data_IF_537199454060
#
_entry.id   IF_537199454060
#
_cell.length_a   1.000
_cell.length_b   1.000
_cell.length_c   1.000
_cell.angle_alpha   90.00
_cell.angle_beta   90.00
_cell.angle_gamma   90.00
#
_symmetry.space_group_name_H-M   'P 1'
#
loop_
_entity.id
_entity.type
_entity.pdbx_description
1 polymer ?
#
# COMPACT_ATOMS: atom_id res chain seq x y z
N UNK A 1 2.19 -13.13 23.35
CA UNK A 1 3.35 -12.33 22.63
C UNK A 1 1.95 -11.48 22.35
N UNK A 2 2.74 -10.09 22.74
CA UNK A 2 2.26 -8.83 22.08
C UNK A 2 3.44 -7.90 21.82
N UNK A 3 3.28 -8.27 19.92
CA UNK A 3 4.36 -7.64 19.77
C UNK A 3 4.14 -6.29 19.96
N UNK A 4 5.45 -5.46 20.40
CA UNK A 4 5.62 -4.35 21.22
C UNK A 4 5.11 -2.98 19.84
N UNK A 5 4.30 -2.09 19.97
CA UNK A 5 4.08 -1.25 19.25
C UNK A 5 5.36 -0.32 18.17
N UNK A 6 6.52 -0.49 19.19
CA UNK A 6 7.75 0.16 18.38
C UNK A 6 7.97 -0.67 17.43
N UNK A 7 8.53 -2.39 17.69
CA UNK A 7 9.08 -3.36 17.00
C UNK A 7 8.01 -3.61 15.61
N UNK A 8 6.68 -3.22 15.57
CA UNK A 8 5.56 -2.91 14.67
C UNK A 8 5.71 -1.52 13.62
N UNK A 9 6.44 -0.18 14.20
CA UNK A 9 6.52 0.68 13.73
C UNK A 9 7.86 0.47 12.86
N UNK A 10 9.15 -0.31 13.51
CA UNK A 10 10.59 -0.34 12.96
C UNK A 10 10.11 -1.67 11.97
N UNK A 11 9.54 -2.54 12.15
CA UNK A 11 9.22 -3.41 10.87
C UNK A 11 8.69 -2.55 9.69
N UNK A 12 7.30 -1.87 9.99
CA UNK A 12 6.87 -0.99 9.30
C UNK A 12 8.13 -0.33 8.10
N UNK A 13 9.01 0.60 8.68
CA UNK A 13 9.85 1.34 8.56
C UNK A 13 11.12 0.47 7.57
N UNK A 14 11.52 -0.48 7.98
CA UNK A 14 12.65 -1.54 7.60
C UNK A 14 12.05 -1.76 6.06
N UNK A 15 10.63 -2.14 5.57
CA UNK A 15 9.49 -2.43 4.69
C UNK A 15 9.09 -0.99 3.82
N UNK A 16 9.50 -0.30 4.18
CA UNK A 16 9.49 0.69 3.20
C UNK A 16 11.10 1.04 2.51
N UNK A 17 11.85 0.68 3.49
CA UNK A 17 13.20 1.01 2.66
C UNK A 17 13.61 -0.24 1.83
N UNK A 18 12.83 -1.01 2.03
CA UNK A 18 13.13 -2.65 0.34
C UNK A 18 12.01 -1.93 -0.55
N UNK A 19 11.43 -0.95 -0.42
CA UNK A 19 10.28 -1.20 -1.40
C UNK A 19 10.86 -0.38 -2.64
N UNK A 20 10.67 -0.86 -3.99
CA UNK A 20 11.77 -0.82 -5.08
C UNK A 20 10.98 1.29 -6.12
N UNK A 21 11.70 1.59 -5.50
CA UNK A 21 11.49 2.83 -6.08
C UNK A 21 12.09 3.16 -8.07
N UNK A 22 11.14 3.70 -8.29
CA UNK A 22 11.45 3.91 -10.19
C UNK A 22 12.29 5.17 -9.64
N UNK A 23 12.78 5.13 -10.78
CA UNK A 23 14.28 6.37 -11.30
C UNK A 23 13.23 7.10 -11.20
N UNK A 24 12.26 7.93 -11.13
CA UNK A 24 11.28 8.49 -10.78
C UNK A 24 10.95 9.16 -9.62
N UNK A 25 11.57 8.53 -8.85
CA UNK A 25 11.04 8.93 -7.22
C UNK A 25 9.79 8.67 -6.96
N UNK A 26 8.67 7.25 -8.11
CA UNK A 26 7.86 6.99 -7.55
C UNK A 26 7.71 5.77 -7.38
N UNK A 27 7.06 5.17 -6.37
CA UNK A 27 6.42 3.59 -5.52
C UNK A 27 5.53 3.09 -6.94
N UNK A 28 6.74 1.96 -7.45
CA UNK A 28 5.83 1.00 -8.17
C UNK A 28 3.88 0.74 -7.69
N UNK A 29 2.88 0.61 -8.24
CA UNK A 29 1.66 0.55 -7.82
C UNK A 29 1.64 -0.92 -6.95
N UNK A 30 2.17 -1.48 -7.08
CA UNK A 30 2.10 -2.98 -6.08
C UNK A 30 2.61 -2.34 -4.48
N UNK A 31 3.77 -1.90 -4.73
CA UNK A 31 4.61 -0.98 -3.44
C UNK A 31 3.91 -0.10 -2.92
N UNK A 32 2.76 0.61 -3.69
CA UNK A 32 2.20 1.89 -2.90
C UNK A 32 1.03 0.92 -2.27
N UNK A 33 0.57 -0.19 -2.65
CA UNK A 33 -0.23 -0.96 -1.89
C UNK A 33 0.00 -0.86 -0.77
N UNK A 34 1.28 -2.03 -0.81
CA UNK A 34 1.68 -1.90 0.37
C UNK A 34 2.12 -1.30 1.38
N UNK A 35 2.71 -0.02 0.84
CA UNK A 35 3.30 1.02 1.98
C UNK A 35 1.39 1.48 2.41
N UNK A 36 1.01 1.77 1.51
CA UNK A 36 -1.05 2.11 1.93
C UNK A 36 -0.99 1.64 3.17
N UNK A 37 -1.41 -0.04 3.08
CA UNK A 37 -1.58 -1.03 3.83
C UNK A 37 -0.29 -0.87 5.11
N UNK A 38 0.31 -0.86 5.38
CA UNK A 38 1.68 -0.72 6.43
C UNK A 38 1.45 0.87 7.31
N UNK A 39 0.84 1.81 6.74
CA UNK A 39 0.76 3.43 7.04
C UNK A 39 -0.58 3.07 7.89
N UNK A 40 -1.52 2.80 7.07
CA UNK A 40 -2.95 2.60 7.70
C UNK A 40 -2.91 2.40 9.17
N UNK A 41 -2.80 0.99 9.76
CA UNK A 41 -2.91 0.40 11.23
C UNK A 41 -2.01 2.07 12.16
N UNK A 42 -1.27 2.71 11.51
CA UNK A 42 -0.48 3.65 12.43
C UNK A 42 -0.42 4.94 12.26
N UNK A 43 -1.86 5.47 11.54
CA UNK A 43 -2.41 6.75 10.99
C UNK A 43 -3.79 6.78 12.66
N UNK A 44 -4.30 7.85 12.24
CA UNK A 44 -5.48 8.49 13.44
C UNK A 44 -6.17 7.78 12.41
N UNK A 45 -7.87 8.01 12.87
CA UNK A 45 -8.84 7.23 12.31
C UNK A 45 -9.42 7.91 11.12
N UNK A 46 -8.74 9.38 11.31
CA UNK A 46 -9.51 10.51 9.51
C UNK A 46 -8.99 9.91 8.74
N UNK A 47 -7.20 10.16 8.81
CA UNK A 47 -6.24 9.65 7.43
C UNK A 47 -6.74 8.15 7.65
N UNK A 48 -6.40 7.10 8.03
CA UNK A 48 -6.79 5.99 8.14
C UNK A 48 -7.83 5.74 6.96
N UNK A 49 -9.35 6.25 7.40
CA UNK A 49 -10.77 6.05 6.45
C UNK A 49 -10.03 6.98 4.99
N UNK A 50 -9.15 7.70 4.92
CA UNK A 50 -8.66 8.62 3.63
C UNK A 50 -7.58 7.01 2.65
N UNK A 51 -6.71 7.02 3.52
CA UNK A 51 -5.81 6.05 2.95
C UNK A 51 -6.87 4.74 2.37
N UNK A 52 -7.39 4.34 3.35
CA UNK A 52 -8.49 2.99 2.64
C UNK A 52 -9.29 3.17 1.50
N UNK A 53 -9.45 4.88 1.34
CA UNK A 53 -10.26 5.27 -0.10
C UNK A 53 -9.51 5.13 -1.21
N UNK A 54 -8.09 5.72 -0.80
CA UNK A 54 -7.06 5.79 -1.84
C UNK A 54 -6.52 4.34 -2.32
N UNK A 55 -6.45 3.15 -1.11
CA UNK A 55 -6.22 1.62 -1.60
C UNK A 55 -7.33 1.11 -2.30
N UNK A 56 -8.65 1.74 -2.03
CA UNK A 56 -9.62 0.97 -2.92
C UNK A 56 -9.64 1.84 -4.16
N UNK A 57 -9.45 3.05 -4.74
CA UNK A 57 -9.23 3.72 -5.83
C UNK A 57 -8.34 3.21 -6.82
N UNK A 58 -7.00 2.81 -6.08
CA UNK A 58 -5.54 2.12 -6.93
C UNK A 58 -6.35 0.30 -6.93
N UNK A 59 -6.80 -0.32 -6.51
CA UNK A 59 -7.65 -1.46 -6.32
C UNK A 59 -8.50 -1.65 -7.79
N UNK A 60 -9.29 -0.09 -7.83
CA UNK A 60 -10.22 -0.47 -8.77
C UNK A 60 -9.76 -0.04 -9.88
N UNK A 61 -8.36 0.91 -10.32
CA UNK A 61 -8.15 1.33 -11.22
C UNK A 61 -7.34 0.10 -12.13
N UNK A 62 -6.59 -0.78 -10.96
CA UNK A 62 -6.03 -1.94 -11.48
C UNK A 62 -6.83 -3.09 -11.92
N UNK A 63 -7.93 -3.09 -11.65
CA UNK A 63 -8.87 -4.56 -12.01
C UNK A 63 -10.05 -3.88 -13.32
N UNK A 64 -9.67 -2.30 -13.83
CA UNK A 64 -10.23 -1.85 -15.11
C UNK A 64 -9.24 -2.54 -15.98
N UNK A 65 -8.00 -3.07 -15.87
CA UNK A 65 -6.55 -3.01 -16.60
C UNK A 65 -6.44 -4.59 -16.67
N UNK A 66 -7.21 -5.64 -16.23
CA UNK A 66 -7.60 -7.21 -16.89
C UNK A 66 -8.19 -6.56 -18.22
N UNK A 67 -7.65 -7.11 -19.15
CA UNK A 67 -8.40 -7.22 -20.26
C UNK A 67 -9.13 -8.35 -19.94
N UNK A 68 -10.44 -8.21 -20.04
CA UNK A 68 -11.02 -9.69 -20.41
C UNK A 68 -10.44 -9.92 -21.82
N UNK A 69 -9.77 -11.36 -21.93
CA UNK A 69 -9.27 -11.52 -22.88
C UNK A 69 -10.56 -12.70 -23.42
N UNK A 70 -11.29 -11.67 -24.57
CA UNK A 70 -12.16 -11.80 -25.10
C UNK A 70 -12.48 -13.11 -25.98
N UNK A 71 -12.37 -14.64 -25.01
CA UNK A 71 -12.24 -15.58 -25.70
C UNK A 71 -13.55 -15.79 -27.09
N UNK A 72 -13.49 -15.62 -28.47
CA UNK A 72 -13.86 -16.03 -29.41
C UNK A 72 -14.34 -17.09 -30.13
#
# INVERSE_FOLDING_TARGET
MSADPDERRTMAMLHLQSMRWTTDGELNDADRVILLNTLIPQCIPSVQTELIKVVERIALSQTTLTPQICES
#
